data_IF_319096647182
#
_entry.id   IF_319096647182
#
_cell.length_a   1.000
_cell.length_b   1.000
_cell.length_c   1.000
_cell.angle_alpha   90.00
_cell.angle_beta   90.00
_cell.angle_gamma   90.00
#
_symmetry.space_group_name_H-M   'P 1'
#
loop_
_entity.id
_entity.type
_entity.pdbx_description
1 polymer ?
#
# COMPACT_ATOMS: atom_id res chain seq x y z
N UNK A 1 1.94 -12.24 -21.93
CA UNK A 1 0.52 -10.94 -22.77
C UNK A 1 1.71 -9.59 -22.22
N UNK A 2 2.13 -8.73 -22.89
CA UNK A 2 2.33 -7.68 -22.78
C UNK A 2 1.81 -6.88 -22.58
N UNK A 3 1.46 -5.76 -21.63
CA UNK A 3 0.42 -5.03 -21.22
C UNK A 3 0.10 -3.76 -22.63
N UNK A 4 -1.37 -3.06 -22.58
CA UNK A 4 -1.16 -2.39 -23.40
C UNK A 4 -0.86 -1.24 -23.32
N UNK A 5 0.28 -0.88 -24.20
CA UNK A 5 0.65 1.01 -24.17
C UNK A 5 -0.25 1.73 -23.85
N UNK A 6 -0.19 2.25 -22.86
CA UNK A 6 -0.77 3.37 -22.03
C UNK A 6 -0.97 4.42 -23.12
N UNK A 7 -2.03 5.25 -23.29
CA UNK A 7 -1.89 6.79 -23.84
C UNK A 7 -0.97 7.69 -22.84
N UNK A 8 -0.19 8.20 -23.25
CA UNK A 8 0.67 8.73 -22.66
C UNK A 8 0.22 10.32 -22.78
N UNK A 9 -0.53 10.69 -23.54
CA UNK A 9 -1.45 12.37 -23.63
C UNK A 9 -2.72 12.10 -22.30
N UNK A 10 -3.35 11.38 -21.29
CA UNK A 10 -4.13 11.29 -20.55
C UNK A 10 -3.71 12.29 -19.14
N UNK A 11 -4.84 12.92 -19.04
CA UNK A 11 -4.20 13.78 -17.63
C UNK A 11 -4.04 12.60 -16.88
N UNK A 12 -2.77 12.76 -16.01
CA UNK A 12 -2.06 11.80 -14.87
C UNK A 12 -2.02 13.08 -13.59
N UNK A 13 -2.78 12.46 -12.93
CA UNK A 13 -2.72 12.68 -11.37
C UNK A 13 -1.50 11.56 -10.58
N UNK A 14 -0.58 12.72 -10.03
CA UNK A 14 0.77 12.03 -9.04
C UNK A 14 -0.07 12.01 -7.87
N UNK A 15 -0.58 10.66 -7.26
CA UNK A 15 -0.36 9.87 -6.25
C UNK A 15 0.63 10.71 -4.97
N UNK A 16 -0.28 11.91 -4.37
CA UNK A 16 0.73 12.05 -3.11
C UNK A 16 0.50 10.79 -2.28
N UNK A 17 1.71 10.87 -1.58
CA UNK A 17 1.33 9.83 -0.28
C UNK A 17 0.33 10.34 0.55
N UNK A 18 -0.59 8.91 0.82
CA UNK A 18 -1.74 8.95 1.97
C UNK A 18 -1.43 9.65 2.99
N UNK A 19 -2.21 10.72 3.06
CA UNK A 19 -2.33 12.17 4.61
C UNK A 19 -3.52 11.25 4.97
N UNK A 20 -4.97 11.59 4.54
CA UNK A 20 -6.22 11.57 5.29
C UNK A 20 -7.23 10.90 4.22
N UNK A 21 -8.13 10.03 4.93
CA UNK A 21 -9.56 9.23 4.27
C UNK A 21 -10.04 9.10 5.51
N UNK A 22 -11.64 8.59 4.75
CA UNK A 22 -12.08 8.40 5.59
C UNK A 22 -13.17 6.84 5.00
N UNK A 23 -12.55 5.67 5.72
CA UNK A 23 -13.58 4.22 5.18
C UNK A 23 -14.16 3.80 6.52
N UNK A 24 -15.34 2.97 6.32
CA UNK A 24 -15.93 2.11 7.45
C UNK A 24 -15.55 1.15 7.68
N UNK A 25 -14.32 1.25 8.63
CA UNK A 25 -13.42 0.08 8.42
C UNK A 25 -13.69 -0.81 10.00
N UNK A 26 -14.89 -0.27 10.78
CA UNK A 26 -15.99 -1.42 11.92
C UNK A 26 -16.85 -1.74 11.01
N UNK A 27 -17.54 -1.46 9.83
CA UNK A 27 -18.63 -2.24 9.51
C UNK A 27 -20.16 -1.15 10.48
N UNK A 28 -19.71 -0.48 10.85
CA UNK A 28 -21.14 0.06 11.36
C UNK A 28 -22.16 1.28 10.78
N UNK A 29 -21.48 1.25 9.24
CA UNK A 29 -22.15 2.37 8.43
C UNK A 29 -21.49 3.95 9.28
N UNK A 30 -20.21 4.13 9.73
CA UNK A 30 -20.14 5.39 10.29
C UNK A 30 -18.30 5.12 10.08
N UNK A 31 -18.06 6.02 9.00
CA UNK A 31 -16.92 6.03 8.51
C UNK A 31 -15.68 6.26 9.85
N UNK A 32 -14.51 5.70 9.60
CA UNK A 32 -13.58 6.12 10.46
C UNK A 32 -12.50 6.70 9.79
N UNK A 33 -12.08 8.09 10.32
CA UNK A 33 -11.30 8.75 9.97
C UNK A 33 -9.55 7.98 10.27
N UNK A 34 -8.81 7.62 9.14
CA UNK A 34 -7.64 7.37 8.81
C UNK A 34 -6.47 8.84 8.25
N UNK A 35 -5.37 8.64 9.12
CA UNK A 35 -4.43 9.64 9.32
C UNK A 35 -3.33 9.17 9.42
N UNK A 36 -2.35 9.74 8.26
CA UNK A 36 -1.07 9.51 8.24
C UNK A 36 -0.48 10.93 8.63
N UNK A 37 0.17 10.86 9.93
CA UNK A 37 0.70 11.98 10.15
C UNK A 37 2.44 11.74 10.64
N UNK A 38 3.36 12.17 9.36
CA UNK A 38 4.96 11.92 9.21
C UNK A 38 4.84 10.21 9.42
N UNK A 39 5.37 9.77 10.40
CA UNK A 39 5.56 7.99 9.77
C UNK A 39 4.88 7.30 10.94
N UNK A 40 3.41 8.06 11.17
CA UNK A 40 2.41 7.06 11.92
C UNK A 40 1.19 6.80 11.70
N UNK A 41 0.71 5.88 11.23
CA UNK A 41 -0.40 5.50 11.24
C UNK A 41 -1.99 5.66 12.38
N UNK A 42 -3.07 6.24 11.92
CA UNK A 42 -3.93 6.41 13.39
C UNK A 42 -5.39 6.14 12.65
N UNK A 43 -6.22 5.75 14.02
CA UNK A 43 -7.19 5.61 13.33
C UNK A 43 -8.17 6.18 14.24
N UNK A 44 -9.43 7.19 13.95
CA UNK A 44 -10.28 7.40 14.84
C UNK A 44 -11.41 7.73 14.44
N UNK A 45 -12.65 7.38 15.70
CA UNK A 45 -13.74 7.13 15.34
C UNK A 45 -14.23 8.70 15.71
N UNK A 46 -14.55 9.49 15.31
CA UNK A 46 -14.97 10.79 15.39
C UNK A 46 -13.79 11.26 16.33
N UNK A 47 -13.68 12.24 17.25
CA UNK A 47 -12.80 12.31 17.57
C UNK A 47 -11.93 11.73 19.04
N UNK A 48 -12.26 10.51 18.89
CA UNK A 48 -11.84 9.30 19.53
C UNK A 48 -10.65 8.44 18.82
N UNK A 49 -9.36 8.91 19.14
CA UNK A 49 -8.41 7.14 18.31
C UNK A 49 -8.74 6.14 19.20
N UNK A 50 -9.18 5.01 18.20
CA UNK A 50 -9.32 3.67 18.86
C UNK A 50 -8.09 3.31 18.17
N UNK A 51 -7.23 3.35 17.34
CA UNK A 51 -6.00 2.75 17.00
C UNK A 51 -4.95 3.69 16.59
N UNK A 52 -3.35 2.94 16.76
CA UNK A 52 -2.79 3.90 16.26
C UNK A 52 -1.36 2.78 16.25
N UNK A 53 -0.65 2.93 15.14
CA UNK A 53 1.04 2.13 14.68
C UNK A 53 1.94 1.82 15.75
N UNK A 54 2.54 0.65 15.67
CA UNK A 54 3.71 1.03 16.51
C UNK A 54 4.79 2.32 16.33
N UNK A 55 4.83 2.70 17.74
CA UNK A 55 5.92 4.05 17.43
C UNK A 55 7.41 3.37 17.33
N UNK A 56 8.03 2.13 17.08
CA UNK A 56 8.73 1.52 16.27
C UNK A 56 8.89 1.41 14.55
N UNK A 57 7.60 1.68 14.21
CA UNK A 57 7.43 1.66 12.71
C UNK A 57 7.28 2.97 11.89
N UNK A 58 8.14 2.80 11.28
CA UNK A 58 8.01 4.20 10.08
C UNK A 58 6.97 3.85 8.45
N UNK A 59 5.72 4.15 8.57
CA UNK A 59 4.70 3.86 8.12
C UNK A 59 4.99 5.27 7.31
N UNK A 60 5.13 4.44 5.77
CA UNK A 60 5.70 5.74 4.56
C UNK A 60 4.35 5.85 3.46
N UNK A 61 3.52 5.21 3.50
CA UNK A 61 2.30 4.98 2.76
C UNK A 61 1.41 4.25 3.17
N UNK A 62 -0.15 4.07 2.68
CA UNK A 62 -1.24 3.49 3.04
C UNK A 62 -2.47 3.57 2.13
N UNK A 63 -2.92 2.45 1.43
CA UNK A 63 -3.93 2.12 0.68
C UNK A 63 -5.59 1.53 1.50
N UNK A 64 -6.76 2.54 1.01
CA UNK A 64 -7.64 1.63 1.74
C UNK A 64 -8.41 1.00 0.59
N UNK A 65 -9.45 -0.52 1.03
CA UNK A 65 -9.73 -1.31 0.30
C UNK A 65 -10.22 -2.32 1.21
N UNK A 66 -10.32 -3.66 -0.05
CA UNK A 66 -10.41 -4.95 0.79
C UNK A 66 -9.40 -5.65 -0.21
N UNK A 67 -7.76 -5.30 0.61
CA UNK A 67 -6.73 -6.26 -0.14
C UNK A 67 -6.59 -7.84 -0.25
N UNK A 68 -7.51 -8.31 1.06
CA UNK A 68 -7.56 -9.89 1.33
C UNK A 68 -8.98 -10.41 0.50
N UNK A 69 -9.84 -9.80 -0.04
CA UNK A 69 -11.28 -9.99 -0.95
C UNK A 69 -11.70 -10.85 0.42
N UNK A 70 -11.94 -10.84 1.56
CA UNK A 70 -12.94 -10.80 2.44
C UNK A 70 -14.18 -9.98 2.55
N UNK A 71 -14.30 -9.31 1.68
CA UNK A 71 -15.52 -8.45 1.80
C UNK A 71 -16.09 -7.35 2.99
N UNK A 72 -15.10 -6.50 3.36
CA UNK A 72 -14.85 -5.66 4.26
C UNK A 72 -13.52 -4.98 3.89
N UNK A 73 -13.77 -3.39 4.63
CA UNK A 73 -12.53 -2.60 4.34
C UNK A 73 -11.71 -2.77 4.95
N UNK A 74 -10.59 -2.67 4.96
CA UNK A 74 -9.35 -2.18 5.60
C UNK A 74 -7.89 -1.71 5.23
N UNK A 75 -7.25 -1.10 6.07
CA UNK A 75 -5.83 -0.84 5.79
C UNK A 75 -4.72 -1.39 5.21
N UNK A 76 -4.38 -1.58 3.86
CA UNK A 76 -3.15 -2.09 3.87
C UNK A 76 -2.20 -0.50 4.15
N UNK A 77 -1.01 -1.12 4.97
CA UNK A 77 -0.39 -0.21 5.42
C UNK A 77 1.03 -0.71 4.44
N UNK A 78 1.84 0.29 3.93
CA UNK A 78 3.38 0.32 4.15
C UNK A 78 4.06 0.79 4.81
N UNK A 79 4.78 -0.13 5.50
CA UNK A 79 6.12 0.24 6.72
C UNK A 79 7.44 -0.11 6.72
N UNK A 80 8.11 0.73 7.38
CA UNK A 80 9.57 0.08 7.68
C UNK A 80 9.76 -0.55 9.11
N UNK A 81 9.93 -1.65 9.31
CA UNK A 81 10.01 -1.35 11.54
C UNK A 81 11.80 -2.34 11.63
N UNK A 82 12.40 -1.98 12.46
CA UNK A 82 13.38 -2.92 12.77
C UNK A 82 13.22 -4.43 13.57
N UNK A 83 14.09 -4.97 12.52
CA UNK A 83 13.77 -6.92 12.30
C UNK A 83 14.74 -7.15 14.00
N UNK A 84 15.26 -8.42 14.44
CA UNK A 84 15.50 -9.02 15.63
C UNK A 84 16.94 -8.46 15.49
N UNK A 85 17.77 -8.10 14.59
CA UNK A 85 19.29 -7.69 14.78
C UNK A 85 19.32 -5.79 14.67
N UNK A 86 17.95 -5.55 14.78
CA UNK A 86 17.78 -4.11 14.59
C UNK A 86 17.83 -3.04 13.00
N UNK A 87 17.84 -4.16 11.96
CA UNK A 87 17.96 -3.82 10.64
C UNK A 87 16.68 -2.92 10.44
N UNK A 88 16.66 -2.15 9.28
CA UNK A 88 15.16 -1.91 9.19
C UNK A 88 14.74 -2.48 7.90
N UNK A 89 13.49 -3.25 8.04
CA UNK A 89 13.22 -4.08 7.11
C UNK A 89 11.27 -3.64 6.91
N UNK A 90 11.10 -3.42 5.83
CA UNK A 90 10.09 -3.25 4.68
C UNK A 90 9.19 -4.17 4.31
N UNK A 91 7.33 -3.89 5.27
CA UNK A 91 6.60 -5.04 4.65
C UNK A 91 5.35 -4.23 4.45
N UNK A 92 4.39 -5.06 4.03
CA UNK A 92 2.99 -4.75 3.96
C UNK A 92 2.28 -5.34 5.06
N UNK A 93 1.77 -4.88 5.62
CA UNK A 93 0.80 -5.10 6.71
C UNK A 93 -0.99 -4.68 6.73
N UNK A 94 -1.79 -5.26 6.39
CA UNK A 94 -3.18 -5.55 6.59
C UNK A 94 -3.77 -4.95 8.25
N UNK A 95 -4.31 -3.92 8.26
CA UNK A 95 -4.93 -3.70 9.66
C UNK A 95 -6.50 -3.35 9.36
N UNK A 96 -7.29 -4.19 10.28
CA UNK A 96 -8.70 -4.36 10.02
C UNK A 96 -9.01 -4.42 11.08
N UNK A 97 -10.61 -4.33 11.34
CA UNK A 97 -11.78 -4.14 12.55
C UNK A 97 -12.12 -5.96 12.56
N UNK A 98 -11.88 -6.78 14.20
CA UNK A 98 -12.03 -7.77 14.08
C UNK A 98 -12.18 -8.29 15.56
N UNK A 99 -13.49 -8.55 15.85
CA UNK A 99 -13.42 -8.64 17.48
C UNK A 99 -13.96 -7.43 18.19
N UNK A 100 -14.31 -6.59 17.62
CA UNK A 100 -14.44 -5.35 18.16
C UNK A 100 -13.51 -4.50 18.64
N UNK A 101 -12.26 -4.70 17.66
CA UNK A 101 -11.49 -3.99 18.04
C UNK A 101 -10.53 -3.81 16.89
N UNK A 102 -9.39 -2.36 16.48
CA UNK A 102 -8.55 -2.48 14.87
C UNK A 102 -7.46 -3.05 15.76
N UNK A 103 -7.22 -3.86 14.68
CA UNK A 103 -5.30 -4.88 14.36
C UNK A 103 -5.07 -4.66 13.51
N UNK A 104 -3.53 -5.39 13.46
CA UNK A 104 -2.89 -6.13 12.54
C UNK A 104 -3.55 -7.16 12.80
N UNK A 105 -4.22 -7.62 11.27
CA UNK A 105 -4.74 -8.97 10.64
C UNK A 105 -3.85 -9.51 9.99
N UNK A 106 -3.08 -9.37 9.20
CA UNK A 106 -2.00 -9.77 8.64
C UNK A 106 -0.66 -9.20 8.66
N UNK A 107 0.32 -9.70 8.55
CA UNK A 107 1.83 -8.72 8.15
C UNK A 107 2.88 -9.68 8.53
N UNK A 108 4.47 -9.19 7.96
CA UNK A 108 5.15 -9.44 8.30
C UNK A 108 6.23 -10.44 7.76
N UNK A 109 4.95 -11.00 6.76
CA UNK A 109 6.10 -11.71 5.62
C UNK A 109 6.43 -10.83 4.34
N UNK A 110 7.96 -10.69 4.07
CA UNK A 110 8.80 -10.07 3.08
C UNK A 110 8.62 -10.62 1.94
N UNK A 111 7.33 -10.01 1.43
CA UNK A 111 7.03 -10.29 0.18
C UNK A 111 7.58 -9.17 -0.98
N UNK A 112 7.71 -7.60 -0.62
CA UNK A 112 7.97 -7.23 -1.58
C UNK A 112 9.81 -6.52 -1.43
N UNK A 113 10.11 -5.45 -1.75
CA UNK A 113 11.68 -5.33 -1.57
C UNK A 113 11.28 -4.06 -0.25
N UNK A 114 12.63 -2.63 -0.48
CA UNK A 114 12.07 -1.77 0.02
C UNK A 114 10.56 -0.79 -0.32
N UNK A 115 10.29 -0.64 0.44
CA UNK A 115 8.54 -0.17 -0.42
C UNK A 115 8.43 1.14 -0.39
N UNK A 116 8.04 1.62 -1.56
CA UNK A 116 7.75 3.46 -1.02
C UNK A 116 6.62 3.76 -1.46
N UNK A 117 5.93 3.20 -2.18
CA UNK A 117 4.48 3.46 -2.16
C UNK A 117 3.76 2.24 -2.66
N UNK A 118 2.42 2.15 -1.81
CA UNK A 118 1.34 1.50 -2.38
C UNK A 118 0.08 1.76 -3.04
N UNK A 119 -0.49 0.95 -3.86
CA UNK A 119 -1.96 1.15 -4.40
C UNK A 119 -2.73 -0.14 -4.39
N UNK A 120 -3.92 -0.19 -4.41
CA UNK A 120 -4.53 -1.23 -4.58
C UNK A 120 -5.83 -0.87 -5.83
N UNK A 121 -5.93 -1.70 -6.50
CA UNK A 121 -6.28 -1.47 -7.98
C UNK A 121 -6.96 -2.57 -8.56
N UNK A 122 -7.87 -3.04 -9.37
CA UNK A 122 -8.50 -4.20 -9.51
C UNK A 122 -7.81 -4.06 -11.36
N UNK A 123 -6.43 -4.86 -11.55
CA UNK A 123 -6.03 -4.54 -12.59
C UNK A 123 -6.12 -5.60 -14.13
N UNK A 124 -6.62 -6.46 -13.55
CA UNK A 124 -7.73 -7.68 -14.55
C UNK A 124 -8.65 -7.87 -14.65
N UNK A 125 -9.27 -6.58 -13.84
CA UNK A 125 -11.08 -6.45 -14.40
C UNK A 125 -11.71 -7.49 -13.83
N UNK A 126 -11.74 -8.06 -12.78
CA UNK A 126 -12.13 -9.35 -11.88
C UNK A 126 -13.07 -9.25 -10.48
N UNK A 127 -12.61 -8.03 -10.16
CA UNK A 127 -13.41 -7.20 -9.24
C UNK A 127 -12.51 -7.53 -7.44
N UNK A 128 -11.81 -7.90 -7.53
CA UNK A 128 -10.97 -8.38 -6.57
C UNK A 128 -9.61 -6.83 -7.30
N UNK A 129 -9.46 -6.19 -5.98
CA UNK A 129 -8.10 -5.47 -5.94
C UNK A 129 -6.86 -6.19 -5.76
N UNK A 130 -5.54 -5.93 -6.57
CA UNK A 130 -4.20 -6.53 -6.51
C UNK A 130 -3.73 -5.42 -6.10
N UNK A 131 -2.58 -5.30 -4.75
CA UNK A 131 -1.64 -4.61 -4.66
C UNK A 131 -0.57 -4.45 -5.26
N UNK A 132 -0.29 -3.00 -5.72
CA UNK A 132 0.52 -2.75 -6.38
C UNK A 132 1.97 -2.02 -5.65
N UNK A 133 3.26 -2.15 -6.08
CA UNK A 133 4.20 -1.33 -4.83
C UNK A 133 5.39 -1.01 -5.63
N UNK A 134 5.07 0.25 -5.59
CA UNK A 134 6.47 1.03 -5.69
C UNK A 134 7.53 0.38 -4.70
N UNK A 135 8.91 -0.23 -5.41
CA UNK A 135 9.72 -0.81 -4.49
C UNK A 135 11.25 -0.33 -4.96
N UNK A 136 11.75 -0.48 -3.96
CA UNK A 136 13.68 -0.54 -4.65
C UNK A 136 13.92 -1.73 -5.16
N UNK A 137 14.60 -1.30 -6.42
CA UNK A 137 14.90 -2.57 -7.40
C UNK A 137 15.95 -3.44 -6.48
N UNK A 138 16.61 -3.02 -5.31
CA UNK A 138 16.97 -4.41 -4.86
C UNK A 138 16.80 -4.82 -3.34
N UNK A 139 16.75 -6.09 -2.65
CA UNK A 139 16.39 -6.19 -1.65
C UNK A 139 17.29 -5.26 -0.61
N UNK A 140 18.99 -4.77 -0.73
CA UNK A 140 19.34 -4.15 -0.03
C UNK A 140 18.95 -2.74 -0.30
N UNK A 141 18.67 -2.36 -1.23
CA UNK A 141 18.24 -1.06 -1.08
C UNK A 141 17.35 -0.19 -0.16
N UNK A 142 17.78 0.40 0.55
CA UNK A 142 16.93 1.95 1.55
C UNK A 142 15.84 2.75 0.86
N UNK A 143 14.90 3.09 1.62
CA UNK A 143 13.96 4.14 1.39
C UNK A 143 15.17 5.47 0.09
N UNK A 144 16.49 5.69 -0.13
CA UNK A 144 16.91 6.34 -1.08
C UNK A 144 17.24 6.34 -1.85
N UNK A 145 16.53 4.74 -2.72
CA UNK A 145 17.13 3.82 -3.63
C UNK A 145 16.92 5.16 -4.93
N UNK A 146 17.71 4.57 -5.55
CA UNK A 146 18.03 5.66 -6.95
C UNK A 146 17.02 5.17 -7.72
N UNK A 147 17.34 3.62 -8.20
CA UNK A 147 16.16 2.82 -9.20
C UNK A 147 15.20 1.78 -8.32
N UNK A 148 14.09 1.87 -9.23
CA UNK A 148 12.91 1.47 -8.12
C UNK A 148 12.34 0.28 -9.79
N UNK A 149 11.48 -0.70 -8.87
CA UNK A 149 10.38 -1.57 -9.66
C UNK A 149 9.45 -1.24 -9.47
N UNK A 150 8.30 -1.65 -10.47
CA UNK A 150 6.93 -1.44 -10.16
C UNK A 150 6.55 -2.86 -10.19
N UNK A 151 5.38 -3.30 -9.32
CA UNK A 151 5.35 -4.82 -8.78
C UNK A 151 3.78 -4.95 -8.35
N UNK A 152 2.99 -6.31 -9.18
CA UNK A 152 1.85 -6.46 -8.61
C UNK A 152 1.48 -7.71 -8.18
N UNK A 153 0.71 -7.54 -7.38
CA UNK A 153 0.91 -8.60 -6.07
C UNK A 153 -0.87 -9.22 -5.82
N UNK A 154 -1.37 -10.67 -5.94
CA UNK A 154 -2.33 -10.78 -6.05
C UNK A 154 -2.61 -11.87 -4.34
N UNK A 155 -3.66 -11.38 -3.71
CA UNK A 155 -4.21 -12.16 -2.75
C UNK A 155 -4.11 -13.90 -2.34
N UNK A 156 -3.80 -14.56 -1.84
CA UNK A 156 -3.74 -16.12 -1.79
C UNK A 156 -4.51 -16.78 -0.27
N UNK A 157 -5.61 -16.08 0.42
CA UNK A 157 -6.15 -16.05 1.52
C UNK A 157 -5.01 -16.27 2.45
N UNK A 158 -4.39 -16.57 2.55
CA UNK A 158 -2.88 -16.34 3.34
C UNK A 158 -1.93 -15.21 3.40
N UNK A 159 -1.35 -14.93 2.11
CA UNK A 159 -0.90 -13.35 1.44
C UNK A 159 -0.63 -13.20 0.50
N UNK A 160 0.70 -12.55 0.16
CA UNK A 160 0.58 -12.12 -1.53
C UNK A 160 1.58 -12.72 -2.23
N UNK A 161 1.25 -12.94 -3.75
CA UNK A 161 2.05 -13.62 -4.48
C UNK A 161 2.65 -12.28 -5.56
N UNK A 162 3.48 -12.60 -6.03
CA UNK A 162 3.88 -11.80 -7.18
C UNK A 162 3.63 -12.45 -8.23
N UNK A 163 2.74 -11.42 -8.73
CA UNK A 163 1.96 -11.61 -10.74
C UNK A 163 2.21 -10.75 -11.22
N UNK A 164 3.39 -9.52 -11.44
CA UNK A 164 4.31 -9.24 -12.14
C UNK A 164 5.40 -8.23 -11.88
N UNK A 165 6.41 -7.88 -12.02
CA UNK A 165 7.53 -6.92 -11.86
C UNK A 165 7.94 -6.47 -12.54
N UNK A 166 8.37 -5.08 -13.34
CA UNK A 166 9.02 -4.54 -14.45
C UNK A 166 10.36 -4.37 -14.05
N UNK A 167 10.86 -4.12 -14.88
CA UNK A 167 12.39 -3.63 -14.97
C UNK A 167 12.47 -2.78 -13.88
N UNK A 168 13.86 -2.89 -13.51
CA UNK A 168 14.12 -1.46 -12.76
C UNK A 168 14.79 -0.57 -13.77
N UNK A 169 14.04 0.99 -13.07
CA UNK A 169 14.01 2.28 -13.69
C UNK A 169 14.10 3.28 -12.90
N UNK A 170 13.53 4.57 -13.22
CA UNK A 170 13.61 5.93 -12.37
C UNK A 170 12.46 6.25 -12.06
N UNK A 171 11.69 4.82 -12.09
CA UNK A 171 10.15 5.24 -10.85
C UNK A 171 10.40 6.33 -10.48
N UNK A 172 9.52 7.00 -9.40
CA UNK A 172 9.06 7.76 -8.48
C UNK A 172 7.99 7.99 -7.89
N UNK A 173 7.05 7.89 -8.46
CA UNK A 173 5.40 8.17 -7.57
C UNK A 173 4.57 7.23 -8.51
N UNK A 174 3.58 6.42 -7.93
CA UNK A 174 2.20 5.76 -8.39
C UNK A 174 1.38 7.30 -8.38
N UNK A 175 0.87 6.89 -9.66
CA UNK A 175 -0.72 7.99 -9.89
C UNK A 175 -1.90 7.05 -10.46
N UNK A 176 -3.12 7.86 -10.75
CA UNK A 176 -3.60 7.24 -11.23
C UNK A 176 -4.69 8.12 -12.30
N UNK A 177 -4.97 7.43 -13.66
CA UNK A 177 -5.26 7.98 -14.64
C UNK A 177 -7.13 8.30 -14.67
N UNK A 178 -7.52 9.10 -15.29
CA UNK A 178 -9.10 9.63 -15.02
C UNK A 178 -9.91 8.06 -15.37
N UNK A 179 -8.96 7.27 -15.83
CA UNK A 179 -9.94 5.22 -15.85
C UNK A 179 -9.71 4.58 -15.17
N UNK A 180 -8.79 5.38 -14.16
CA UNK A 180 -8.84 4.15 -13.06
C UNK A 180 -7.53 3.74 -13.33
N UNK A 181 -6.16 3.95 -14.53
CA UNK A 181 -5.11 3.14 -14.25
C UNK A 181 -4.17 3.53 -13.58
N UNK A 182 -3.50 2.82 -12.79
CA UNK A 182 -2.03 3.43 -12.23
C UNK A 182 -1.42 2.97 -13.26
N UNK A 183 0.00 3.93 -12.77
CA UNK A 183 1.19 3.92 -13.83
C UNK A 183 2.22 4.34 -12.60
N UNK A 184 3.29 4.21 -13.15
CA UNK A 184 4.67 4.83 -12.24
C UNK A 184 5.56 6.25 -12.78
N UNK A 185 5.42 7.05 -12.80
CA UNK A 185 6.38 8.22 -13.35
C UNK A 185 7.77 8.12 -13.74
N UNK A 186 8.19 7.98 -14.30
CA UNK A 186 9.73 8.44 -14.49
C UNK A 186 10.40 9.52 -14.21
N UNK A 187 11.37 9.58 -13.32
CA UNK A 187 11.63 10.94 -13.55
C UNK A 187 12.68 10.81 -14.26
N UNK A 188 13.02 12.20 -15.08
CA UNK A 188 14.36 12.85 -15.76
C UNK A 188 15.59 12.85 -15.34
#
# INVERSE_FOLDING_TARGET
MDPPAADVDAPFTTGAPFTESAIDLTGDGIPETILREDETLRVLQGDVEIWRSDPAWRVVDAALGDPNDDGRYEILAALWKPDEGGALGSHPFIIGHRGGTVKVIWGGSAVTYGIHEIALADVDVDSVEELLVLESAQPSDGLDAAQRTLSVWDWHGWGFNLRWRSEPGRYRDLGSTEDGIIVATVGK
#
